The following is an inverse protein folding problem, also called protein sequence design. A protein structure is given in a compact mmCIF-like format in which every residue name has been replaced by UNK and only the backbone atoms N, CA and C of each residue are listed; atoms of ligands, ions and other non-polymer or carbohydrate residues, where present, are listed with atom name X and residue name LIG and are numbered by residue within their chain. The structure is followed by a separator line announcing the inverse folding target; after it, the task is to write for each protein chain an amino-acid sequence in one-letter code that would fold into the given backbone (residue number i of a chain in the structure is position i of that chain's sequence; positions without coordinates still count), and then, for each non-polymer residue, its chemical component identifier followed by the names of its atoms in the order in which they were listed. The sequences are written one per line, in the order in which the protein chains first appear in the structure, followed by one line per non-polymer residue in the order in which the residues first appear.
data_IF_012558797393
#
_entry.id   IF_012558797393
#
_cell.length_a   1.000
_cell.length_b   1.000
_cell.length_c   1.000
_cell.angle_alpha   90.00
_cell.angle_beta   90.00
_cell.angle_gamma   90.00
#
_symmetry.space_group_name_H-M   'P 1'
#
loop_
_entity.id
_entity.type
_entity.pdbx_description
1 polymer ?
#
# COMPACT_ATOMS: atom_id res chain seq x y z
N UNK A 1 -9.15 5.85 -18.35
CA UNK A 1 -8.57 5.81 -17.21
C UNK A 1 -6.98 7.00 -17.52
N UNK A 2 -6.88 7.57 -16.46
CA UNK A 2 -5.76 8.33 -16.69
C UNK A 2 -4.10 7.88 -16.66
N UNK A 3 -4.23 6.28 -16.16
CA UNK A 3 -2.87 5.69 -15.99
C UNK A 3 -3.45 4.72 -15.54
N UNK A 4 -2.14 3.93 -15.78
CA UNK A 4 -1.80 2.69 -14.11
C UNK A 4 -0.88 3.69 -13.32
N UNK A 5 -0.50 3.18 -12.39
CA UNK A 5 0.00 3.84 -10.78
C UNK A 5 0.31 2.32 -10.06
N UNK A 6 1.53 2.09 -10.10
CA UNK A 6 2.50 1.55 -9.48
C UNK A 6 2.81 1.75 -8.24
N UNK A 7 1.99 1.26 -6.36
CA UNK A 7 2.06 1.68 -5.74
C UNK A 7 3.34 0.81 -4.65
N UNK A 8 3.89 1.12 -4.16
CA UNK A 8 4.94 0.02 -3.72
C UNK A 8 5.45 0.84 -1.76
N UNK A 9 4.71 0.17 -1.07
CA UNK A 9 4.20 0.33 0.47
C UNK A 9 4.08 -0.06 1.17
N UNK A 10 3.91 -0.11 2.39
CA UNK A 10 3.64 -0.49 3.72
C UNK A 10 2.11 -0.47 4.01
N UNK A 11 1.12 -1.24 4.09
CA UNK A 11 -0.12 -1.65 4.46
C UNK A 11 -0.74 -0.80 6.00
N UNK A 12 -1.27 0.10 5.91
CA UNK A 12 -1.97 0.67 6.97
C UNK A 12 -3.57 -0.01 7.19
N UNK A 13 -3.57 -0.43 8.38
CA UNK A 13 -5.00 -1.07 8.67
C UNK A 13 -6.22 0.16 8.90
N UNK A 14 -5.81 0.94 9.46
CA UNK A 14 -6.39 2.42 9.96
C UNK A 14 -6.93 2.96 8.53
N UNK A 15 -5.82 2.68 7.62
CA UNK A 15 -6.23 3.62 6.09
C UNK A 15 -6.20 4.81 6.03
N UNK A 16 -5.73 5.46 6.66
CA UNK A 16 -5.43 6.85 6.74
C UNK A 16 -4.05 7.31 5.93
N UNK A 17 -2.95 6.45 6.06
CA UNK A 17 -2.19 6.32 5.42
C UNK A 17 -1.68 5.51 4.22
N UNK A 18 -0.43 4.84 4.12
CA UNK A 18 0.20 3.68 3.48
C UNK A 18 -0.92 3.52 2.42
N UNK A 19 -0.23 1.79 1.76
CA UNK A 19 -0.86 1.66 0.31
C UNK A 19 -2.52 1.79 0.37
N UNK A 20 -3.41 2.34 1.39
CA UNK A 20 -4.61 2.20 1.53
C UNK A 20 -4.95 3.72 1.03
N UNK A 21 -4.18 5.11 1.85
CA UNK A 21 -4.46 6.36 1.40
C UNK A 21 -3.60 6.71 -0.02
N UNK A 22 -2.66 5.97 -0.78
CA UNK A 22 -2.39 5.74 -1.99
C UNK A 22 -3.01 5.15 -2.81
N UNK A 23 -4.32 4.05 -2.88
CA UNK A 23 -5.02 3.73 -3.85
C UNK A 23 -6.02 4.61 -3.45
N UNK A 24 -6.41 5.65 -2.97
CA UNK A 24 -8.05 6.12 -2.66
C UNK A 24 -7.22 7.33 -3.09
N UNK A 25 -6.18 8.04 -3.15
CA UNK A 25 -5.86 8.97 -4.11
C UNK A 25 -5.39 8.99 -5.72
N UNK A 26 -4.95 7.54 -6.10
CA UNK A 26 -4.76 7.37 -7.28
C UNK A 26 -6.35 7.11 -7.83
N UNK A 27 -7.29 6.97 -7.51
CA UNK A 27 -8.75 6.30 -7.86
C UNK A 27 -9.38 7.76 -7.55
N UNK A 28 -9.24 8.63 -6.24
CA UNK A 28 -9.67 10.08 -6.73
C UNK A 28 -9.60 10.53 -7.96
N UNK A 29 -8.36 10.56 -8.74
CA UNK A 29 -7.52 11.16 -9.45
C UNK A 29 -7.64 10.02 -10.98
N UNK A 30 -8.87 9.41 -11.02
CA UNK A 30 -9.31 8.67 -12.09
C UNK A 30 -8.17 7.34 -13.08
N UNK A 31 -7.21 7.21 -11.95
CA UNK A 31 -6.28 6.61 -12.70
C UNK A 31 -6.69 4.80 -11.90
N UNK A 32 -5.73 4.36 -12.37
CA UNK A 32 -6.02 2.77 -11.87
C UNK A 32 -4.59 2.14 -10.74
N UNK A 33 -4.87 1.71 -9.52
CA UNK A 33 -4.06 1.69 -8.53
C UNK A 33 -3.78 -0.23 -8.60
N UNK A 34 -2.54 0.11 -8.97
CA UNK A 34 -1.61 -1.17 -8.58
C UNK A 34 -0.84 -1.51 -7.73
N UNK A 35 -0.68 -2.26 -6.92
CA UNK A 35 0.47 -2.17 -5.63
C UNK A 35 0.94 -3.61 -5.33
N UNK A 36 2.51 -3.38 -4.36
CA UNK A 36 3.31 -4.50 -4.52
C UNK A 36 3.77 -3.87 -2.37
N UNK A 37 3.37 -4.76 -1.96
CA UNK A 37 3.02 -4.59 -0.26
C UNK A 37 4.31 -4.77 0.12
N UNK A 38 4.95 -3.92 1.33
CA UNK A 38 6.28 -3.95 1.63
C UNK A 38 5.99 -4.33 3.03
N UNK A 39 5.28 -4.10 3.66
CA UNK A 39 5.10 -4.42 5.02
C UNK A 39 3.46 -4.58 5.41
N UNK A 40 3.03 -5.32 6.16
CA UNK A 40 1.79 -5.47 7.10
C UNK A 40 1.59 -4.69 8.70
N UNK A 41 0.73 -3.72 8.80
CA UNK A 41 1.01 -3.02 10.07
C UNK A 41 0.00 -3.02 10.72
N UNK A 42 0.21 -3.45 12.25
CA UNK A 42 -1.00 -3.08 13.02
C UNK A 42 -0.85 -1.90 13.71
N UNK A 43 -2.00 -0.55 12.65
CA UNK A 43 -1.49 0.69 13.56
C UNK A 43 -3.11 1.03 12.95
N UNK A 44 -2.96 2.34 13.89
CA UNK A 44 -4.18 3.02 13.80
C UNK A 44 -3.99 4.53 14.33
N UNK A 45 -4.60 5.58 14.18
CA UNK A 45 -4.37 7.02 14.46
C UNK A 45 -3.47 7.36 16.14
N UNK A 46 -3.64 6.21 16.43
CA UNK A 46 -2.64 6.10 18.14
C UNK A 46 -1.22 6.00 17.77
N UNK A 47 -1.25 5.47 16.70
CA UNK A 47 0.67 4.43 16.56
C UNK A 47 0.17 3.21 15.77
N UNK A 48 1.70 2.62 15.78
CA UNK A 48 2.14 1.56 15.53
C UNK A 48 2.27 0.58 16.78
N UNK A 49 1.39 -0.38 16.44
CA UNK A 49 1.35 -1.68 17.47
C UNK A 49 2.42 -3.07 17.17
N UNK A 50 2.57 -3.18 15.51
CA UNK A 50 2.84 -4.74 15.04
C UNK A 50 3.53 -4.07 13.56
N UNK A 51 4.38 -4.63 13.21
CA UNK A 51 4.90 -4.93 11.71
C UNK A 51 4.69 -6.64 11.19
N UNK A 52 4.37 -6.76 10.30
CA UNK A 52 4.92 -7.98 9.88
C UNK A 52 5.47 -7.63 8.44
N UNK A 53 6.31 -8.02 8.10
CA UNK A 53 7.43 -7.41 7.13
C UNK A 53 7.28 -8.55 5.87
N UNK A 54 7.21 -8.07 4.56
CA UNK A 54 6.58 -9.00 3.26
C UNK A 54 7.86 -9.46 2.82
N UNK A 55 8.66 -10.60 2.75
CA UNK A 55 10.02 -11.43 2.10
C UNK A 55 10.45 -10.77 0.64
N UNK A 56 11.39 -10.38 0.72
CA UNK A 56 12.07 -8.82 -0.61
C UNK A 56 11.35 -10.13 -1.61
N UNK A 57 11.59 -11.30 -2.10
CA UNK A 57 11.07 -11.97 -2.94
C UNK A 57 9.90 -12.16 -3.30
N UNK A 58 9.01 -12.05 -2.46
CA UNK A 58 7.32 -11.91 -2.80
C UNK A 58 7.22 -10.52 -2.96
N UNK A 59 7.89 -9.49 -2.77
CA UNK A 59 7.69 -7.88 -2.84
C UNK A 59 8.08 -7.99 -4.97
N UNK A 60 8.80 -8.37 -4.94
CA UNK A 60 9.37 -8.30 -6.32
C UNK A 60 8.12 -8.89 -7.09
N UNK A 61 7.69 -10.15 -6.70
CA UNK A 61 6.47 -11.32 -7.91
C UNK A 61 5.40 -10.48 -7.76
N UNK A 62 5.05 -9.69 -7.00
CA UNK A 62 4.29 -8.48 -6.96
C UNK A 62 3.68 -7.22 -8.46
N UNK A 63 5.73 -7.40 -8.70
CA UNK A 63 6.15 -6.31 -9.66
C UNK A 63 5.97 -6.97 -11.01
N UNK A 64 6.23 -7.93 -11.09
CA UNK A 64 6.43 -9.09 -12.06
C UNK A 64 4.81 -8.93 -13.20
#
# INVERSE_FOLDING_TARGET
MKGKVLIVAGSDSGGGAGIQADIKTVTALKGYAATAITAITVQNTLGVTGIHDVPVQVIRAQME
#
